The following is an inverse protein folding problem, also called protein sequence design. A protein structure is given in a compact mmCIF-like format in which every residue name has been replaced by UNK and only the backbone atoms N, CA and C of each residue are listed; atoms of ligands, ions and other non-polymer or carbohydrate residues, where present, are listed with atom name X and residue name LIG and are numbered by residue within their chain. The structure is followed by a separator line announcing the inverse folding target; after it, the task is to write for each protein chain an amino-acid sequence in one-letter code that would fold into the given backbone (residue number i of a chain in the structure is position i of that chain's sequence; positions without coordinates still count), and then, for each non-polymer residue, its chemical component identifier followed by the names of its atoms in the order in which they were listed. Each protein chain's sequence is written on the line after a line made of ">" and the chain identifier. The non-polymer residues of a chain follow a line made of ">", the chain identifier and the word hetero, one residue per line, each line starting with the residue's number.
data_IF_702590862647
#
_entry.id   IF_702590862647
#
_cell.length_a   1.000
_cell.length_b   1.000
_cell.length_c   1.000
_cell.angle_alpha   90.00
_cell.angle_beta   90.00
_cell.angle_gamma   90.00
#
_symmetry.space_group_name_H-M   'P 1'
#
loop_
_entity.id
_entity.type
_entity.pdbx_description
1 polymer ?
#
# COMPACT_ATOMS: atom_id res chain seq x y z
N UNK A 1 8.19 -16.50 9.75
CA UNK A 1 6.82 -15.59 10.40
C UNK A 1 6.70 -16.11 11.90
N UNK A 2 7.21 -15.26 12.55
CA UNK A 2 7.15 -15.74 14.44
C UNK A 2 5.70 -15.87 13.92
N UNK A 3 5.09 -17.67 15.05
CA UNK A 3 3.97 -17.58 15.12
C UNK A 3 3.02 -16.68 15.94
N UNK A 4 1.96 -16.55 16.49
CA UNK A 4 1.11 -15.66 17.49
C UNK A 4 1.55 -16.45 19.17
N UNK A 5 1.64 -17.99 19.20
CA UNK A 5 2.41 -18.40 20.29
C UNK A 5 3.96 -17.63 20.74
N UNK A 6 5.06 -17.38 19.44
CA UNK A 6 6.46 -17.36 19.80
C UNK A 6 6.06 -16.26 20.40
N UNK A 7 5.87 -14.75 19.54
CA UNK A 7 5.32 -13.55 19.92
C UNK A 7 4.85 -13.43 21.31
N UNK A 8 3.56 -13.83 21.57
CA UNK A 8 3.19 -14.17 23.27
C UNK A 8 4.47 -14.50 24.24
N UNK A 9 5.66 -15.32 23.73
CA UNK A 9 6.45 -15.64 25.13
C UNK A 9 7.47 -14.73 24.64
N UNK A 10 8.07 -14.09 23.86
CA UNK A 10 8.72 -13.04 23.36
C UNK A 10 7.84 -11.74 24.01
N UNK A 11 6.94 -11.13 24.25
CA UNK A 11 6.52 -10.34 24.94
C UNK A 11 6.75 -10.59 26.52
N UNK A 12 5.99 -11.63 26.84
CA UNK A 12 6.58 -12.01 28.22
C UNK A 12 7.92 -12.01 28.78
N UNK A 13 8.65 -12.71 27.97
CA UNK A 13 10.51 -12.41 27.87
C UNK A 13 10.98 -10.76 28.37
N UNK A 14 10.33 -10.21 27.20
CA UNK A 14 10.77 -8.83 27.14
C UNK A 14 10.31 -7.85 28.94
N UNK A 15 8.62 -7.84 29.12
CA UNK A 15 8.13 -7.05 29.93
C UNK A 15 8.81 -7.73 31.38
N UNK A 16 8.83 -8.80 31.54
CA UNK A 16 9.73 -9.41 33.04
C UNK A 16 11.13 -9.20 33.19
N UNK A 17 11.96 -9.12 31.79
CA UNK A 17 13.26 -9.30 31.80
C UNK A 17 13.60 -7.16 31.87
N UNK A 18 12.83 -6.42 31.34
CA UNK A 18 13.63 -5.28 31.17
C UNK A 18 13.53 -4.65 31.10
N UNK A 19 13.35 -3.48 32.70
CA UNK A 19 12.78 -2.81 33.49
C UNK A 19 12.77 -1.52 32.92
N UNK A 20 13.74 -1.42 31.65
CA UNK A 20 14.32 0.24 31.14
C UNK A 20 13.92 0.15 29.61
N UNK A 21 12.80 -0.63 29.07
CA UNK A 21 12.56 -0.70 27.56
C UNK A 21 12.30 0.71 27.19
N UNK A 22 11.13 1.22 28.44
CA UNK A 22 10.09 2.25 28.37
C UNK A 22 10.58 3.42 28.54
N UNK A 23 11.48 3.64 30.43
CA UNK A 23 12.43 4.81 30.40
C UNK A 23 11.76 5.82 30.16
N UNK A 24 11.13 6.69 30.69
CA UNK A 24 10.85 6.46 32.10
C UNK A 24 9.64 5.67 32.74
N UNK A 25 8.71 5.37 31.61
CA UNK A 25 7.31 4.67 31.73
C UNK A 25 8.45 3.12 32.72
N UNK A 26 7.62 2.81 33.67
CA UNK A 26 8.13 1.55 34.45
C UNK A 26 7.33 0.15 33.97
N UNK A 27 7.14 -0.42 34.17
CA UNK A 27 6.66 -2.19 34.05
C UNK A 27 6.64 -2.39 35.36
N UNK A 28 5.53 -2.02 36.05
CA UNK A 28 5.15 -2.71 37.54
C UNK A 28 5.29 -4.17 37.75
N UNK A 29 4.49 -4.56 36.77
CA UNK A 29 3.94 -5.92 36.74
C UNK A 29 3.31 -6.34 35.52
N UNK A 30 3.90 -7.73 35.00
CA UNK A 30 3.33 -8.25 34.30
C UNK A 30 2.63 -9.65 34.39
N UNK A 31 1.14 -9.95 34.28
CA UNK A 31 0.97 -11.18 34.23
C UNK A 31 0.09 -11.78 33.22
N UNK A 32 0.69 -12.96 32.22
CA UNK A 32 0.21 -13.79 31.17
C UNK A 32 -1.16 -14.61 31.36
N UNK A 33 -1.93 -14.37 30.38
CA UNK A 33 -2.83 -15.80 31.01
C UNK A 33 -3.78 -15.57 31.98
N UNK A 34 -3.87 -14.00 32.73
CA UNK A 34 -4.83 -14.04 33.80
C UNK A 34 -5.97 -15.15 33.83
N UNK A 35 -6.28 -16.01 34.99
CA UNK A 35 -7.26 -16.81 35.35
C UNK A 35 -8.85 -16.70 34.89
N UNK A 36 -9.31 -17.33 34.42
CA UNK A 36 -10.44 -18.00 33.85
C UNK A 36 -11.50 -16.47 34.95
N UNK A 37 -11.80 -15.35 34.04
CA UNK A 37 -12.98 -14.12 34.06
C UNK A 37 -14.45 -14.99 33.54
N UNK A 38 -15.32 -15.25 33.78
CA UNK A 38 -16.73 -15.40 33.53
C UNK A 38 -17.43 -14.96 32.23
N UNK A 39 -16.44 -14.25 32.15
CA UNK A 39 -16.59 -13.14 30.59
C UNK A 39 -16.27 -14.32 29.45
N UNK A 40 -16.85 -14.34 28.07
CA UNK A 40 -16.66 -14.92 27.03
C UNK A 40 -15.29 -14.85 26.12
N UNK A 41 -14.96 -13.67 26.73
CA UNK A 41 -12.96 -13.50 25.83
C UNK A 41 -12.55 -13.06 27.21
N UNK A 42 -11.34 -13.29 26.94
CA UNK A 42 -10.73 -13.83 27.74
C UNK A 42 -9.09 -12.64 27.39
N UNK A 43 -8.47 -11.97 27.98
CA UNK A 43 -7.33 -10.77 27.77
C UNK A 43 -6.42 -11.77 27.88
N UNK A 44 -5.28 -11.71 27.11
CA UNK A 44 -3.41 -12.18 26.77
C UNK A 44 -3.21 -11.85 28.14
N UNK A 45 -3.32 -10.52 28.70
CA UNK A 45 -2.10 -10.45 29.73
C UNK A 45 -3.13 -9.12 30.97
N UNK A 46 -2.42 -9.56 31.56
CA UNK A 46 -2.54 -7.86 33.13
C UNK A 46 -1.47 -7.18 32.89
N UNK A 47 -1.38 -5.78 32.88
CA UNK A 47 -0.52 -5.35 32.63
C UNK A 47 -0.11 -3.93 33.96
N UNK A 48 0.26 -3.36 34.52
CA UNK A 48 0.47 -2.54 35.49
C UNK A 48 2.33 -1.42 34.72
N UNK A 49 1.30 -0.44 34.87
CA UNK A 49 2.48 0.71 34.30
C UNK A 49 2.38 1.58 35.47
N UNK A 50 3.74 2.14 36.14
CA UNK A 50 3.76 3.62 37.06
C UNK A 50 4.53 4.25 35.57
N UNK A 51 3.73 5.49 36.32
CA UNK A 51 4.68 7.08 35.51
C UNK A 51 4.69 8.20 36.58
N UNK A 52 5.82 8.93 37.08
CA UNK A 52 6.17 9.40 38.09
C UNK A 52 4.92 9.12 38.99
N UNK A 53 5.41 7.97 40.14
CA UNK A 53 4.69 7.43 41.37
C UNK A 53 2.90 6.71 41.39
N UNK A 54 2.21 7.43 39.74
CA UNK A 54 1.31 7.14 39.47
C UNK A 54 0.85 5.13 39.10
N UNK A 55 0.21 4.30 39.37
CA UNK A 55 -0.13 3.36 38.74
C UNK A 55 -1.16 3.12 38.23
N UNK A 56 -1.04 2.55 36.62
CA UNK A 56 -2.41 2.19 36.06
C UNK A 56 -2.41 1.14 35.85
N UNK A 57 -3.56 0.18 35.68
CA UNK A 57 -3.53 -0.87 35.60
C UNK A 57 -4.57 -1.25 34.07
N UNK A 58 -3.79 -2.27 33.23
CA UNK A 58 -4.24 -2.61 31.70
C UNK A 58 -4.78 -3.77 31.66
N UNK A 59 -5.73 -4.43 31.02
CA UNK A 59 -6.28 -5.26 30.09
C UNK A 59 -5.28 -5.21 28.98
N UNK A 60 -4.95 -5.98 28.41
CA UNK A 60 -3.95 -5.88 27.89
C UNK A 60 -4.43 -7.11 26.60
N UNK A 61 -4.22 -6.73 25.22
CA UNK A 61 -4.74 -7.72 24.18
C UNK A 61 -3.05 -7.22 22.90
N UNK A 62 -2.67 -8.93 22.98
CA UNK A 62 -1.08 -9.06 22.08
C UNK A 62 -1.43 -9.29 20.64
N UNK A 63 -0.94 -8.47 19.60
CA UNK A 63 -1.06 -8.90 18.23
C UNK A 63 0.14 -9.55 17.78
N UNK A 64 0.71 -10.21 17.30
CA UNK A 64 1.92 -10.25 16.49
C UNK A 64 1.96 -9.76 15.24
N UNK A 65 1.37 -8.99 14.36
CA UNK A 65 1.41 -8.42 13.12
C UNK A 65 0.68 -6.91 13.45
N UNK A 66 0.82 -5.75 13.07
CA UNK A 66 0.53 -4.55 12.86
C UNK A 66 -0.41 -4.21 11.96
N UNK A 67 -0.61 -5.18 11.03
CA UNK A 67 -2.03 -4.91 9.73
C UNK A 67 -2.90 -3.80 10.33
N UNK A 68 -3.55 -2.97 9.69
CA UNK A 68 -4.75 -2.22 10.08
C UNK A 68 -6.01 -3.03 10.32
N UNK A 69 -6.21 -4.29 9.76
CA UNK A 69 -7.35 -5.04 10.22
C UNK A 69 -7.32 -5.57 11.32
N UNK A 70 -5.98 -6.00 11.67
CA UNK A 70 -5.54 -7.07 13.15
C UNK A 70 -5.82 -5.87 14.12
N UNK A 71 -5.55 -4.73 14.21
CA UNK A 71 -5.52 -3.39 15.23
C UNK A 71 -6.82 -3.35 15.24
N UNK A 72 -7.58 -3.27 14.50
CA UNK A 72 -9.10 -3.06 14.59
C UNK A 72 -9.64 -4.33 15.47
N UNK A 73 -9.95 -4.64 14.91
CA UNK A 73 -9.96 -6.51 15.61
C UNK A 73 -9.41 -6.35 17.23
N UNK A 74 -8.56 -6.14 17.41
CA UNK A 74 -7.83 -6.05 18.67
C UNK A 74 -8.65 -4.90 19.43
N UNK A 75 -8.46 -3.86 19.10
CA UNK A 75 -9.81 -2.75 19.91
C UNK A 75 -10.57 -3.11 20.04
N UNK A 76 -11.29 -3.47 19.03
CA UNK A 76 -12.97 -4.23 19.06
C UNK A 76 -13.05 -4.97 20.42
N UNK A 77 -12.12 -5.83 20.62
CA UNK A 77 -11.91 -7.38 21.69
C UNK A 77 -11.86 -6.32 22.84
N UNK A 78 -10.37 -5.45 23.03
CA UNK A 78 -10.66 -4.90 24.49
C UNK A 78 -11.66 -3.41 24.87
N UNK A 79 -12.09 -3.17 23.87
CA UNK A 79 -13.39 -2.52 24.55
C UNK A 79 -14.51 -3.68 24.86
N UNK A 80 -14.55 -4.89 24.70
CA UNK A 80 -15.31 -5.47 25.32
C UNK A 80 -14.98 -6.69 26.77
N UNK A 81 -13.21 -6.27 27.14
CA UNK A 81 -13.13 -6.58 28.10
C UNK A 81 -12.88 -5.70 29.18
N UNK A 82 -13.10 -4.45 29.54
CA UNK A 82 -13.17 -3.17 29.95
C UNK A 82 -14.71 -3.32 31.16
N UNK A 83 -14.39 -4.13 31.64
CA UNK A 83 -15.85 -3.57 32.82
C UNK A 83 -15.41 -3.60 34.05
N UNK A 84 -14.05 -3.46 34.51
CA UNK A 84 -13.84 -3.15 35.77
C UNK A 84 -12.95 -2.02 36.28
N UNK A 85 -13.11 -1.09 35.25
CA UNK A 85 -12.41 0.15 35.42
C UNK A 85 -10.78 0.26 35.34
N UNK A 86 -10.36 -0.95 34.68
CA UNK A 86 -9.36 -1.33 33.83
C UNK A 86 -9.22 -0.53 32.56
N UNK A 87 -7.96 0.43 32.51
CA UNK A 87 -7.69 0.42 30.86
C UNK A 87 -7.16 -0.53 30.29
N UNK A 88 -7.29 0.12 28.56
CA UNK A 88 -7.17 -1.12 27.78
C UNK A 88 -5.27 -0.54 27.16
N UNK A 89 -4.89 -1.73 26.70
CA UNK A 89 -3.27 -1.73 26.13
C UNK A 89 -3.33 -2.88 24.97
N UNK A 90 -3.09 -2.36 23.90
CA UNK A 90 -2.69 -2.75 22.86
C UNK A 90 -1.25 -3.35 22.77
N UNK A 91 -0.48 -4.92 22.47
CA UNK A 91 0.91 -5.00 23.13
C UNK A 91 1.32 -5.37 21.39
N UNK A 92 1.91 -4.71 20.50
CA UNK A 92 2.63 -5.31 18.94
C UNK A 92 4.04 -4.97 18.65
N UNK A 93 3.90 -5.70 17.75
CA UNK A 93 5.93 -5.71 17.73
C UNK A 93 6.39 -4.62 17.18
N UNK A 94 5.88 -3.55 16.44
CA UNK A 94 6.04 -2.48 16.41
C UNK A 94 5.24 -1.35 16.22
N UNK A 95 5.30 -0.10 16.74
CA UNK A 95 3.92 1.04 16.85
C UNK A 95 4.32 1.94 15.42
N UNK A 96 3.59 1.52 14.48
CA UNK A 96 3.84 2.64 13.71
C UNK A 96 2.87 3.79 13.57
N UNK A 97 2.98 5.21 12.85
CA UNK A 97 2.64 6.38 13.49
C UNK A 97 1.17 5.81 12.79
N UNK A 98 0.81 5.44 12.00
CA UNK A 98 -0.61 5.02 11.00
C UNK A 98 -1.52 4.31 12.53
N UNK A 99 -0.57 3.32 12.84
CA UNK A 99 -1.37 2.49 14.42
C UNK A 99 -1.26 3.34 15.55
N UNK A 100 -0.61 4.28 15.58
CA UNK A 100 -0.51 5.30 16.65
C UNK A 100 -1.88 6.32 16.25
N UNK A 101 -1.87 6.64 15.19
CA UNK A 101 -3.49 7.46 15.26
C UNK A 101 -4.91 6.79 14.94
N UNK A 102 -4.94 5.23 14.77
CA UNK A 102 -5.93 4.84 14.99
C UNK A 102 -5.80 4.37 16.60
N UNK A 103 -4.73 4.61 17.22
CA UNK A 103 -5.65 4.01 18.54
C UNK A 103 -5.36 5.14 19.58
N UNK A 104 -5.03 6.62 18.92
CA UNK A 104 -5.95 7.82 19.35
C UNK A 104 -7.00 8.36 19.22
N UNK A 105 -7.50 7.98 17.87
CA UNK A 105 -8.99 8.36 17.67
C UNK A 105 -9.68 7.40 18.68
N UNK A 106 -9.05 6.29 18.74
CA UNK A 106 -10.53 4.97 19.80
C UNK A 106 -9.81 5.37 21.53
N UNK A 107 -9.08 6.41 21.64
CA UNK A 107 -9.00 6.60 22.59
C UNK A 107 -8.05 5.22 23.38
N UNK A 108 -7.29 4.42 22.84
CA UNK A 108 -6.27 3.39 23.66
C UNK A 108 -5.16 3.20 23.47
N UNK A 109 -4.72 2.66 24.90
CA UNK A 109 -3.29 2.83 25.14
C UNK A 109 -2.45 1.96 23.80
N UNK A 110 -1.41 2.30 23.88
CA UNK A 110 -0.37 0.93 23.04
C UNK A 110 1.18 0.93 23.55
N UNK A 111 1.73 -0.48 23.65
CA UNK A 111 2.99 -0.42 23.50
C UNK A 111 3.44 -1.35 22.40
N UNK A 112 4.65 -1.33 21.92
CA UNK A 112 5.54 -2.07 21.19
C UNK A 112 6.75 -2.70 21.64
N UNK A 113 7.40 -3.77 21.04
CA UNK A 113 9.17 -4.53 21.50
C UNK A 113 9.86 -3.33 21.66
N UNK A 114 9.84 -2.49 20.69
CA UNK A 114 11.01 -2.04 20.40
C UNK A 114 10.87 -0.70 21.39
N UNK A 115 10.36 -0.30 22.31
CA UNK A 115 10.44 0.58 23.21
C UNK A 115 9.40 1.76 23.31
N UNK A 116 8.52 2.18 21.90
CA UNK A 116 7.66 2.75 21.99
C UNK A 116 6.03 2.49 22.45
N UNK A 117 5.48 3.34 22.80
CA UNK A 117 4.73 3.49 23.53
C UNK A 117 3.52 4.84 23.20
N UNK A 118 2.30 4.95 23.47
CA UNK A 118 1.01 5.66 23.42
C UNK A 118 0.53 5.42 24.71
N UNK A 119 0.30 5.94 26.10
CA UNK A 119 -0.29 5.95 27.06
C UNK A 119 -1.43 7.31 26.96
N UNK A 120 -2.46 6.79 27.06
CA UNK A 120 -3.55 7.42 27.27
C UNK A 120 -4.76 7.25 27.92
N UNK A 121 -4.63 7.28 29.31
CA UNK A 121 -5.50 7.18 30.15
C UNK A 121 -5.89 9.00 30.86
N UNK A 122 -6.31 8.23 32.36
CA UNK A 122 -7.16 9.69 32.90
C UNK A 122 -6.26 10.22 33.57
N UNK A 123 -4.97 9.50 33.88
CA UNK A 123 -3.99 9.82 34.67
C UNK A 123 -2.59 10.08 34.15
N UNK A 124 -2.41 9.34 33.24
CA UNK A 124 -1.14 9.34 32.17
C UNK A 124 -1.29 9.38 30.82
N UNK A 125 -0.45 10.66 30.34
CA UNK A 125 -0.79 10.79 28.86
C UNK A 125 1.00 11.05 28.95
N UNK A 126 1.34 10.00 28.10
CA UNK A 126 2.88 9.63 27.40
C UNK A 126 3.01 9.12 25.92
N UNK A 127 3.92 9.88 25.32
CA UNK A 127 4.24 9.49 23.82
C UNK A 127 5.34 9.44 23.75
N UNK A 128 6.14 8.05 22.68
CA UNK A 128 7.28 7.78 22.51
C UNK A 128 6.87 7.52 20.85
N UNK A 129 7.22 7.62 20.20
CA UNK A 129 7.15 6.44 18.73
C UNK A 129 8.18 7.13 17.47
N UNK A 130 9.96 7.49 18.38
CA UNK A 130 10.78 7.41 17.55
C UNK A 130 12.08 5.69 17.73
N UNK A 131 11.68 5.44 18.32
CA UNK A 131 12.09 4.00 18.36
C UNK A 131 12.18 3.33 16.78
N UNK A 132 13.39 2.79 16.33
CA UNK A 132 12.83 2.22 14.65
C UNK A 132 12.60 0.71 14.82
N UNK A 133 11.76 0.17 13.91
CA UNK A 133 11.20 -0.71 14.15
C UNK A 133 12.65 -1.76 13.85
N UNK A 134 12.82 -3.07 15.07
CA UNK A 134 13.97 -4.22 15.14
C UNK A 134 13.18 -5.52 13.99
N UNK A 135 11.86 -5.17 14.51
CA UNK A 135 10.80 -6.59 13.73
C UNK A 135 10.70 -6.38 12.25
N UNK A 136 11.43 -6.24 11.58
CA UNK A 136 11.41 -6.28 9.83
C UNK A 136 10.26 -7.27 9.08
N UNK A 137 10.27 -7.96 10.06
CA UNK A 137 9.34 -9.42 9.97
C UNK A 137 7.60 -8.52 9.74
N UNK A 138 7.45 -7.81 10.46
CA UNK A 138 6.45 -7.23 10.79
C UNK A 138 5.71 -6.43 9.82
N UNK A 139 6.71 -5.38 9.07
CA UNK A 139 6.05 -4.70 8.35
C UNK A 139 5.44 -5.38 7.01
N UNK A 140 4.32 -4.64 6.69
CA UNK A 140 3.29 -4.71 5.41
C UNK A 140 4.47 -5.29 4.31
N UNK A 141 4.10 -6.12 3.35
CA UNK A 141 4.55 -6.65 1.92
C UNK A 141 4.12 -5.44 1.18
N UNK A 142 5.18 -3.68 1.53
CA UNK A 142 5.03 -3.12 0.11
C UNK A 142 4.76 -3.44 -1.58
N UNK A 143 5.00 -4.74 -1.47
CA UNK A 143 5.43 -4.96 -3.05
C UNK A 143 4.30 -5.47 -3.92
N UNK A 144 2.87 -5.25 -3.31
CA UNK A 144 1.71 -5.33 -3.67
C UNK A 144 0.93 -4.11 -4.46
N UNK A 145 1.81 -3.37 -3.90
CA UNK A 145 1.51 -1.41 -4.77
C UNK A 145 2.68 -1.31 -5.72
N UNK A 146 3.67 -1.78 -6.42
CA UNK A 146 4.66 -1.64 -7.61
C UNK A 146 4.65 -2.88 -8.57
N UNK A 147 5.26 -3.01 -9.87
CA UNK A 147 5.76 -3.34 -10.53
C UNK A 147 4.22 -4.43 -10.94
N UNK A 148 3.98 -5.81 -11.37
CA UNK A 148 2.98 -6.16 -11.76
C UNK A 148 1.85 -6.57 -10.65
N UNK A 149 2.11 -6.78 -9.70
CA UNK A 149 1.40 -6.20 -8.39
C UNK A 149 0.55 -5.67 -8.39
N UNK A 150 0.96 -4.65 -8.92
CA UNK A 150 0.43 -3.04 -8.61
C UNK A 150 -0.85 -2.83 -9.49
N UNK A 151 -1.48 -4.08 -10.56
CA UNK A 151 -2.07 -4.50 -11.79
C UNK A 151 -3.53 -4.85 -10.79
N UNK A 152 -3.86 -5.82 -9.78
CA UNK A 152 -4.59 -5.49 -8.87
C UNK A 152 -5.16 -4.61 -8.56
N UNK A 153 -4.65 -3.52 -7.77
CA UNK A 153 -5.16 -2.27 -7.28
C UNK A 153 -5.17 -1.20 -8.36
N UNK A 154 -4.67 -1.31 -9.31
CA UNK A 154 -4.98 -0.62 -10.70
C UNK A 154 -6.61 -1.26 -11.13
N UNK A 155 -6.91 -2.37 -11.23
CA UNK A 155 -7.88 -2.62 -11.99
C UNK A 155 -9.25 -2.14 -10.69
N UNK A 156 -9.00 -2.32 -9.93
CA UNK A 156 -9.99 -1.90 -8.49
C UNK A 156 -10.39 -0.58 -8.68
N UNK A 157 -9.30 0.03 -9.05
CA UNK A 157 -9.67 1.69 -9.24
C UNK A 157 -10.34 2.01 -10.64
N UNK A 158 -9.93 1.35 -12.14
CA UNK A 158 -10.99 1.56 -13.22
C UNK A 158 -12.07 0.93 -13.36
N UNK A 159 -12.69 -0.16 -12.69
CA UNK A 159 -13.47 -0.66 -13.12
C UNK A 159 -14.31 0.00 -11.74
N UNK A 160 -14.27 0.19 -10.65
CA UNK A 160 -15.48 1.07 -9.80
C UNK A 160 -16.49 0.45 -9.74
N UNK A 161 -16.09 -1.24 -9.54
CA UNK A 161 -17.30 -2.28 -9.27
C UNK A 161 -16.94 -3.28 -7.86
N UNK A 162 -18.08 -3.93 -7.60
CA UNK A 162 -17.79 -4.72 -6.42
C UNK A 162 -17.39 -6.39 -7.89
N UNK A 163 -16.70 -7.16 -7.40
CA UNK A 163 -16.66 -8.09 -7.60
C UNK A 163 -16.96 -9.17 -7.11
N UNK A 164 -17.60 -10.18 -7.67
CA UNK A 164 -18.34 -11.32 -6.80
C UNK A 164 -17.92 -13.11 -7.10
N UNK A 165 -16.44 -12.64 -7.54
CA UNK A 165 -15.25 -13.86 -7.86
C UNK A 165 -13.89 -13.58 -7.95
N UNK A 166 -13.08 -14.44 -7.48
CA UNK A 166 -11.07 -14.13 -7.65
C UNK A 166 -11.25 -14.51 -9.18
N UNK A 167 -12.54 -15.20 -9.93
CA UNK A 167 -11.96 -15.53 -11.86
C UNK A 167 -12.56 -14.29 -12.05
N UNK A 168 -13.68 -13.41 -11.52
CA UNK A 168 -13.73 -12.28 -12.62
C UNK A 168 -13.23 -11.17 -12.38
N UNK A 169 -11.99 -11.01 -11.42
CA UNK A 169 -10.91 -10.31 -11.47
C UNK A 169 -10.01 -11.06 -11.80
N UNK A 170 -9.91 -11.80 -11.98
CA UNK A 170 -8.35 -12.57 -13.45
C UNK A 170 -8.85 -12.20 -14.71
N UNK A 171 -10.27 -12.84 -15.23
CA UNK A 171 -10.94 -12.51 -16.60
C UNK A 171 -10.46 -11.21 -16.43
N UNK A 172 -10.70 -9.84 -15.89
CA UNK A 172 -10.86 -8.58 -15.97
C UNK A 172 -9.39 -7.88 -16.69
N UNK A 173 -8.76 -8.51 -15.57
CA UNK A 173 -7.12 -8.49 -15.68
C UNK A 173 -5.99 -9.07 -16.97
N UNK A 174 -6.89 -10.13 -17.36
CA UNK A 174 -6.13 -10.48 -18.73
C UNK A 174 -7.02 -9.92 -19.97
N UNK A 175 -8.52 -9.16 -19.89
CA UNK A 175 -8.90 -8.61 -20.80
C UNK A 175 -8.44 -7.30 -20.86
N UNK A 176 -7.65 -7.16 -19.69
CA UNK A 176 -7.04 -5.22 -19.72
C UNK A 176 -5.51 -5.72 -20.52
N UNK A 177 -4.73 -7.05 -20.69
CA UNK A 177 -3.70 -7.11 -21.10
C UNK A 177 -2.36 -7.33 -19.90
N UNK A 178 -3.36 -7.61 -18.62
CA UNK A 178 -2.07 -7.84 -17.46
C UNK A 178 -2.07 -9.33 -17.53
N UNK A 179 -1.02 -9.97 -16.80
CA UNK A 179 -0.56 -11.49 -16.61
C UNK A 179 -0.32 -11.69 -15.26
N UNK A 180 -1.50 -11.96 -14.40
CA UNK A 180 -1.09 -12.81 -12.83
C UNK A 180 -2.16 -13.98 -12.82
N UNK A 181 -1.09 -15.08 -12.16
CA UNK A 181 -1.91 -16.24 -11.78
C UNK A 181 -2.71 -15.75 -10.98
N UNK A 182 -3.93 -16.57 -10.40
CA UNK A 182 -5.28 -16.66 -9.44
C UNK A 182 -5.05 -16.98 -8.25
N UNK A 183 -3.78 -17.32 -7.83
CA UNK A 183 -2.59 -17.22 -6.26
C UNK A 183 -2.14 -15.91 -6.32
N UNK A 184 -1.80 -15.42 -6.90
CA UNK A 184 -0.91 -14.10 -6.83
C UNK A 184 -1.94 -13.30 -6.93
N UNK A 185 -3.18 -13.02 -7.44
CA UNK A 185 -4.27 -12.20 -7.26
C UNK A 185 -5.19 -12.21 -5.86
N UNK A 186 -4.88 -13.64 -5.10
CA UNK A 186 -5.68 -13.93 -4.16
C UNK A 186 -4.87 -13.97 -2.61
N UNK A 187 -3.19 -13.07 -3.14
CA UNK A 187 -2.64 -12.84 -2.15
C UNK A 187 -2.55 -11.44 -2.14
N UNK A 188 -2.56 -11.20 -3.44
CA UNK A 188 -2.45 -9.13 -3.16
C UNK A 188 -3.84 -9.02 -2.49
N UNK A 189 -4.83 -9.70 -2.61
CA UNK A 189 -6.38 -9.07 -2.44
C UNK A 189 -6.65 -9.30 -0.69
N UNK A 190 -5.90 -10.68 -0.39
CA UNK A 190 -5.34 -10.85 0.90
C UNK A 190 -5.05 -9.10 1.73
N UNK A 191 -3.89 -9.16 0.93
CA UNK A 191 -2.90 -8.08 1.95
C UNK A 191 -3.59 -6.54 1.49
N UNK A 192 -4.46 -6.47 0.47
CA UNK A 192 -5.30 -5.38 0.88
C UNK A 192 -6.81 -4.97 1.59
N UNK A 193 -6.89 -6.33 1.72
CA UNK A 193 -8.10 -6.63 3.03
C UNK A 193 -7.76 -6.49 4.39
N UNK A 194 -6.37 -7.04 4.43
CA UNK A 194 -5.40 -6.93 5.57
C UNK A 194 -4.93 -4.98 6.22
N UNK A 195 -5.21 -4.36 5.23
CA UNK A 195 -5.13 -3.12 4.94
C UNK A 195 -6.25 -2.12 5.38
N UNK A 196 -7.40 -2.68 5.15
CA UNK A 196 -8.80 -2.40 4.83
C UNK A 196 -8.90 -1.35 3.66
N UNK A 197 -8.21 -1.53 2.60
CA UNK A 197 -8.40 -1.24 1.42
C UNK A 197 -9.57 -1.81 0.62
N UNK A 198 -9.65 -3.20 0.84
CA UNK A 198 -10.51 -4.22 0.25
C UNK A 198 -11.30 -4.67 0.99
N UNK A 199 -12.63 -4.60 1.17
CA UNK A 199 -13.23 -6.04 1.77
C UNK A 199 -13.51 -7.12 0.78
N UNK A 200 -12.93 -8.27 1.49
CA UNK A 200 -13.09 -9.60 1.05
C UNK A 200 -14.32 -10.61 1.99
N UNK A 201 -15.21 -10.33 1.35
CA UNK A 201 -16.36 -10.88 2.58
C UNK A 201 -16.10 -12.88 1.24
N UNK A 202 -17.10 -13.61 1.63
CA UNK A 202 -16.92 -14.79 0.84
C UNK A 202 -17.29 -14.69 -0.14
N UNK A 203 -18.47 -13.70 -0.91
CA UNK A 203 -18.82 -13.84 -2.08
C UNK A 203 -18.78 -12.22 -2.64
N UNK A 204 -18.05 -11.65 -1.74
CA UNK A 204 -17.97 -9.86 -2.60
C UNK A 204 -16.21 -9.44 -2.36
N UNK A 205 -15.87 -8.91 -3.29
CA UNK A 205 -14.44 -8.08 -3.76
C UNK A 205 -15.13 -6.34 -3.71
N UNK A 206 -14.83 -5.94 -2.61
CA UNK A 206 -15.08 -4.21 -2.89
C UNK A 206 -14.14 -3.57 -2.34
N UNK A 207 -13.68 -2.83 -3.39
CA UNK A 207 -12.95 -1.61 -2.85
C UNK A 207 -13.22 -0.71 -2.15
N UNK A 208 -12.67 -0.28 -0.64
CA UNK A 208 -13.31 0.66 0.57
C UNK A 208 -12.72 2.06 0.33
N UNK A 209 -11.68 1.91 0.19
CA UNK A 209 -10.75 3.15 0.48
C UNK A 209 -9.67 3.69 -0.92
N UNK A 210 -10.17 3.88 -1.93
CA UNK A 210 -10.03 4.25 -3.30
C UNK A 210 -8.82 5.10 -2.84
N UNK A 211 -9.10 6.11 -2.46
CA UNK A 211 -8.07 7.18 -2.11
C UNK A 211 -6.84 6.79 -1.58
N UNK A 212 -6.77 6.03 -0.50
CA UNK A 212 -5.86 5.10 0.09
C UNK A 212 -5.08 4.71 -0.78
N UNK A 213 -5.53 3.82 -1.69
CA UNK A 213 -5.13 2.51 -2.86
C UNK A 213 -4.14 3.85 -3.66
N UNK A 214 -4.56 4.99 -3.94
CA UNK A 214 -4.37 5.42 -5.15
C UNK A 214 -3.04 5.70 -4.58
N UNK A 215 -3.20 6.67 -3.36
CA UNK A 215 -1.77 6.65 -2.65
C UNK A 215 -0.78 5.89 -2.36
N UNK A 216 -0.69 5.14 -1.62
CA UNK A 216 0.06 3.51 -1.70
C UNK A 216 0.48 3.12 -3.28
N UNK A 217 -0.50 3.27 -4.12
CA UNK A 217 0.51 3.17 -5.71
C UNK A 217 1.05 4.37 -5.96
N UNK A 218 1.38 5.39 -5.77
CA UNK A 218 1.82 6.46 -6.03
C UNK A 218 3.30 6.77 -5.36
N UNK A 219 3.35 6.36 -3.52
CA UNK A 219 4.23 6.15 -2.82
C UNK A 219 5.30 5.04 -3.54
N UNK A 220 4.93 4.10 -4.00
CA UNK A 220 5.59 2.31 -3.77
C UNK A 220 5.97 2.46 -5.17
N UNK A 221 5.28 3.47 -6.33
CA UNK A 221 5.47 3.56 -7.43
C UNK A 221 7.03 3.26 -7.93
N UNK A 222 7.38 2.42 -8.78
CA UNK A 222 8.14 2.44 -9.51
C UNK A 222 9.03 2.53 -11.04
N UNK A 223 9.38 3.18 -11.58
CA UNK A 223 9.87 3.13 -13.26
C UNK A 223 9.80 1.88 -13.67
N UNK A 224 9.67 1.30 -14.60
CA UNK A 224 10.12 -0.10 -15.58
C UNK A 224 11.15 0.14 -15.49
N UNK A 225 11.76 -1.27 -15.17
CA UNK A 225 13.32 -1.34 -15.88
C UNK A 225 13.60 -1.27 -17.50
N UNK A 226 14.21 -0.02 -17.31
CA UNK A 226 14.81 0.11 -19.22
C UNK A 226 15.99 -0.65 -19.29
N UNK A 227 15.93 -1.71 -20.12
CA UNK A 227 17.00 -2.63 -21.40
C UNK A 227 18.04 -1.76 -21.86
N UNK A 228 17.23 -0.81 -22.82
CA UNK A 228 17.78 -0.24 -24.25
C UNK A 228 16.79 1.21 -24.19
N UNK A 229 17.24 2.32 -24.48
CA UNK A 229 16.38 3.54 -24.69
C UNK A 229 17.22 3.81 -26.16
N UNK A 230 16.38 4.21 -27.35
CA UNK A 230 16.94 5.05 -28.37
C UNK A 230 16.27 6.19 -28.42
N UNK A 231 16.65 7.08 -29.17
CA UNK A 231 16.28 8.48 -29.58
C UNK A 231 16.37 8.90 -31.21
N UNK A 232 15.22 8.17 -31.56
CA UNK A 232 15.14 9.06 -33.26
C UNK A 232 14.71 10.12 -33.82
N UNK A 233 15.02 10.88 -34.87
CA UNK A 233 14.15 11.54 -35.63
C UNK A 233 13.42 10.69 -36.71
N UNK A 234 12.19 11.24 -36.55
CA UNK A 234 11.06 10.20 -37.36
C UNK A 234 10.44 11.27 -38.25
N UNK A 235 9.72 10.99 -38.97
CA UNK A 235 8.85 11.76 -39.81
C UNK A 235 7.66 12.60 -38.75
N UNK A 236 6.89 13.62 -39.19
CA UNK A 236 5.82 13.80 -38.59
C UNK A 236 4.84 13.66 -39.19
N UNK A 237 3.45 13.20 -38.80
CA UNK A 237 3.46 12.84 -37.27
C UNK A 237 3.39 11.96 -36.84
N UNK A 238 4.85 11.86 -36.03
CA UNK A 238 5.32 10.99 -34.83
C UNK A 238 4.27 9.82 -34.26
N UNK A 239 3.39 10.00 -34.16
CA UNK A 239 2.13 9.34 -34.01
C UNK A 239 1.70 8.33 -35.41
N UNK A 240 1.77 8.76 -35.91
CA UNK A 240 1.64 8.31 -37.77
C UNK A 240 2.37 7.04 -38.02
N UNK A 241 4.19 7.82 -37.82
CA UNK A 241 5.10 6.97 -37.67
C UNK A 241 5.21 5.49 -36.65
N UNK A 242 4.71 5.83 -35.44
CA UNK A 242 4.64 4.66 -34.59
C UNK A 242 3.50 3.69 -35.01
N UNK A 243 2.64 4.17 -35.64
CA UNK A 243 1.25 3.18 -35.88
C UNK A 243 1.73 2.49 -37.32
N UNK A 244 2.41 2.76 -38.48
CA UNK A 244 2.44 2.12 -39.62
C UNK A 244 4.23 1.57 -39.67
N UNK A 245 5.29 1.72 -38.76
CA UNK A 245 6.27 1.15 -38.22
C UNK A 245 6.39 -0.20 -37.84
N UNK A 246 5.57 -0.34 -36.72
CA UNK A 246 5.16 -2.19 -35.60
C UNK A 246 3.87 -2.30 -35.62
N UNK A 247 3.94 -3.40 -35.39
CA UNK A 247 2.69 -3.86 -35.15
C UNK A 247 2.20 -3.55 -33.66
N UNK A 248 0.82 -2.81 -33.06
CA UNK A 248 0.38 -2.22 -32.57
C UNK A 248 0.46 -2.34 -31.28
N UNK A 249 0.21 -4.21 -31.39
CA UNK A 249 0.52 -5.18 -30.10
C UNK A 249 2.07 -5.31 -28.91
N UNK A 250 2.78 -4.26 -29.53
CA UNK A 250 4.42 -4.63 -29.11
C UNK A 250 4.50 -2.97 -28.06
N UNK A 251 3.72 -1.52 -28.39
CA UNK A 251 4.45 -0.62 -27.41
C UNK A 251 2.92 0.05 -27.09
N UNK A 252 3.46 0.96 -25.97
CA UNK A 252 2.75 1.92 -25.99
C UNK A 252 3.35 3.33 -25.02
N UNK A 253 2.42 4.86 -25.75
CA UNK A 253 3.09 5.71 -24.74
C UNK A 253 3.54 5.51 -23.39
N UNK A 254 4.43 6.31 -23.12
CA UNK A 254 4.48 6.87 -21.61
C UNK A 254 3.66 7.52 -20.96
N UNK A 255 3.61 7.69 -19.90
CA UNK A 255 2.52 8.21 -18.74
C UNK A 255 2.71 9.90 -18.87
N UNK A 256 3.90 10.39 -19.48
CA UNK A 256 4.20 11.30 -20.06
C UNK A 256 3.98 12.16 -21.15
N UNK A 257 4.24 11.00 -22.19
CA UNK A 257 3.24 11.21 -23.30
C UNK A 257 2.00 11.54 -23.59
N UNK A 258 1.51 10.24 -22.67
CA UNK A 258 -0.08 10.05 -22.80
C UNK A 258 -0.87 11.44 -21.93
N UNK A 259 0.33 12.34 -21.60
CA UNK A 259 -0.62 13.65 -20.50
C UNK A 259 -1.75 14.35 -21.37
N UNK A 260 -0.95 14.61 -22.96
CA UNK A 260 -1.86 15.73 -23.68
C UNK A 260 -3.39 15.08 -23.76
N UNK A 261 -3.73 13.78 -23.67
CA UNK A 261 -5.15 13.43 -23.88
C UNK A 261 -5.73 13.25 -22.98
N UNK A 262 -5.22 13.25 -21.90
CA UNK A 262 -5.95 13.50 -20.58
C UNK A 262 -5.98 15.06 -19.99
N UNK A 263 -5.26 16.21 -19.91
CA UNK A 263 -5.10 17.21 -20.14
C UNK A 263 -4.90 18.10 -21.46
N UNK A 264 -5.54 19.11 -21.31
CA UNK A 264 -5.72 20.31 -22.69
C UNK A 264 -4.29 21.39 -22.96
N UNK A 265 -3.61 20.83 -21.80
CA UNK A 265 -2.03 22.09 -20.92
C UNK A 265 -0.47 21.41 -21.46
N UNK A 266 -0.60 20.17 -22.30
CA UNK A 266 0.48 19.74 -22.59
C UNK A 266 0.86 19.25 -23.87
N UNK A 267 1.39 20.09 -24.35
CA UNK A 267 2.21 19.71 -25.89
C UNK A 267 3.58 19.39 -25.30
N UNK A 268 4.24 18.07 -25.79
CA UNK A 268 5.80 17.53 -25.81
C UNK A 268 5.99 17.15 -27.25
N UNK A 269 7.41 18.36 -27.32
CA UNK A 269 7.59 18.21 -28.68
C UNK A 269 8.33 16.48 -28.98
N UNK A 270 8.59 15.89 -28.01
CA UNK A 270 8.93 14.81 -28.11
C UNK A 270 8.38 13.70 -27.21
N UNK A 271 7.64 12.83 -28.26
CA UNK A 271 6.99 11.28 -28.07
C UNK A 271 8.41 10.47 -27.24
N UNK A 272 7.96 9.70 -26.14
CA UNK A 272 8.27 8.47 -25.42
C UNK A 272 7.29 7.35 -25.39
N UNK A 273 7.87 6.07 -26.02
CA UNK A 273 7.13 5.24 -26.23
C UNK A 273 7.77 4.12 -25.10
N UNK A 274 7.31 3.18 -24.75
CA UNK A 274 7.54 1.79 -24.19
C UNK A 274 7.77 0.50 -25.26
N UNK A 275 8.44 -0.27 -25.19
CA UNK A 275 8.52 -1.61 -26.53
C UNK A 275 8.98 -2.79 -25.99
N UNK A 276 8.54 -3.80 -26.52
CA UNK A 276 8.87 -5.28 -25.59
C UNK A 276 10.21 -5.42 -26.66
N UNK A 277 10.72 -4.82 -27.77
CA UNK A 277 11.65 -5.12 -28.83
C UNK A 277 11.78 -3.95 -29.49
N UNK A 278 13.04 -3.77 -30.07
CA UNK A 278 13.96 -2.44 -31.10
C UNK A 278 13.95 -3.19 -31.92
N UNK A 279 14.46 -4.86 -32.40
CA UNK A 279 15.01 -5.13 -33.60
C UNK A 279 14.10 -4.91 -34.58
N UNK A 280 12.52 -4.95 -34.55
CA UNK A 280 11.77 -4.84 -35.60
C UNK A 280 11.13 -3.47 -35.60
N UNK A 281 12.16 -2.30 -35.48
CA UNK A 281 12.23 -0.57 -35.86
C UNK A 281 13.08 -0.48 -36.76
N UNK A 282 12.59 0.44 -37.18
CA UNK A 282 13.84 1.16 -38.65
C UNK A 282 14.79 1.45 -38.01
N UNK A 283 16.07 1.31 -37.77
CA UNK A 283 17.34 1.72 -37.79
C UNK A 283 17.51 2.77 -38.08
N UNK A 284 17.17 4.39 -37.19
CA UNK A 284 18.01 5.58 -37.71
C UNK A 284 19.14 5.95 -37.09
N UNK A 285 19.90 6.56 -37.52
CA UNK A 285 21.24 7.30 -36.41
C UNK A 285 20.78 8.05 -35.20
N UNK A 286 21.10 7.65 -34.04
CA UNK A 286 21.12 8.14 -32.87
C UNK A 286 21.44 10.20 -33.20
N UNK A 287 19.98 10.96 -33.05
CA UNK A 287 20.21 12.12 -33.52
C UNK A 287 20.25 13.06 -32.04
N UNK A 288 20.82 13.86 -31.61
CA UNK A 288 20.69 15.14 -31.14
C UNK A 288 19.81 15.85 -30.96
N UNK A 289 19.07 16.22 -31.72
CA UNK A 289 17.57 16.60 -32.06
C UNK A 289 16.66 15.89 -32.12
N UNK A 290 16.50 14.74 -31.45
CA UNK A 290 15.16 13.39 -31.78
C UNK A 290 13.82 14.05 -31.00
N UNK A 291 12.42 13.67 -31.98
CA UNK A 291 11.60 14.04 -31.50
C UNK A 291 10.76 12.65 -31.13
N UNK A 292 11.15 11.45 -30.79
CA UNK A 292 11.15 9.99 -30.47
C UNK A 292 11.96 9.23 -29.43
N UNK A 293 11.35 8.86 -28.08
CA UNK A 293 12.31 7.94 -27.10
C UNK A 293 11.62 7.20 -27.67
N UNK A 294 12.40 5.34 -28.14
CA UNK A 294 11.98 4.29 -27.51
C UNK A 294 12.63 3.66 -25.88
N UNK A 295 12.06 3.19 -25.40
CA UNK A 295 12.28 2.72 -24.54
C UNK A 295 11.67 1.11 -23.82
N UNK A 296 13.00 0.36 -23.98
CA UNK A 296 12.66 -1.09 -24.32
C UNK A 296 12.45 -1.67 -22.26
N UNK A 297 11.40 -2.39 -22.67
CA UNK A 297 11.26 -3.17 -21.23
C UNK A 297 10.56 -4.31 -21.13
N UNK A 298 10.53 -5.13 -20.46
CA UNK A 298 9.85 -6.39 -20.07
C UNK A 298 9.05 -6.32 -19.39
N UNK A 299 8.93 -4.92 -18.01
CA UNK A 299 7.71 -4.48 -17.72
C UNK A 299 6.37 -4.63 -17.80
N UNK A 300 5.49 -5.82 -17.84
CA UNK A 300 4.14 -6.06 -18.31
C UNK A 300 3.40 -4.94 -17.64
N UNK A 301 3.54 -4.21 -16.71
CA UNK A 301 2.30 -3.06 -15.86
C UNK A 301 2.65 -2.16 -16.77
N UNK A 302 3.28 -1.59 -17.67
CA UNK A 302 3.48 -0.40 -18.15
C UNK A 302 1.86 -0.42 -19.31
N UNK A 303 2.16 -1.85 -19.71
CA UNK A 303 1.43 -2.11 -21.20
C UNK A 303 -0.27 -2.32 -20.71
N UNK A 304 -0.51 -2.34 -18.97
CA UNK A 304 -1.83 -2.73 -18.25
C UNK A 304 -3.19 -1.37 -19.02
N UNK A 305 -3.90 -1.64 -18.96
CA UNK A 305 -5.49 -0.97 -19.37
C UNK A 305 -4.51 0.00 -20.28
N UNK A 306 -3.76 0.08 -21.41
CA UNK A 306 -3.35 0.91 -22.44
C UNK A 306 -4.70 0.68 -23.04
N UNK A 307 -5.06 1.90 -23.58
CA UNK A 307 -6.17 2.13 -24.89
C UNK A 307 -5.99 1.45 -26.19
N UNK A 308 -6.56 0.46 -26.52
CA UNK A 308 -6.70 -0.58 -27.56
C UNK A 308 -6.73 0.32 -29.35
N UNK A 309 -6.89 1.97 -29.02
CA UNK A 309 -7.91 2.23 -30.28
C UNK A 309 -6.01 2.51 -31.09
N UNK A 310 -6.51 3.31 -32.27
CA UNK A 310 -5.37 3.38 -33.00
C UNK A 310 -3.70 3.88 -32.83
N UNK A 311 -3.88 4.44 -31.41
CA UNK A 311 -2.89 5.36 -30.51
C UNK A 311 -2.88 4.41 -29.29
N UNK A 312 -2.13 3.78 -28.96
CA UNK A 312 -1.93 3.49 -27.74
C UNK A 312 -1.18 4.09 -26.80
N UNK A 313 -2.38 4.71 -26.04
CA UNK A 313 -1.89 5.55 -24.71
C UNK A 313 -1.88 4.88 -23.64
N UNK A 314 -0.93 5.01 -22.47
CA UNK A 314 -0.92 4.42 -21.04
C UNK A 314 -2.32 4.69 -20.66
N UNK A 315 -2.70 3.79 -20.09
CA UNK A 315 -4.40 4.34 -19.09
C UNK A 315 -3.64 5.36 -18.04
N UNK A 316 -4.56 6.16 -17.76
CA UNK A 316 -4.93 7.18 -16.34
C UNK A 316 -4.62 6.89 -15.80
N UNK A 317 -3.98 5.88 -14.79
CA UNK A 317 -3.55 5.44 -13.77
C UNK A 317 -2.31 5.58 -14.30
N UNK A 318 -1.78 5.01 -14.86
CA UNK A 318 -0.45 4.96 -15.10
C UNK A 318 0.63 6.37 -15.41
N UNK A 319 -0.63 7.15 -16.12
CA UNK A 319 0.09 8.53 -16.42
C UNK A 319 -0.07 9.38 -15.19
N UNK A 320 -0.73 9.08 -14.26
CA UNK A 320 -0.84 9.73 -12.75
C UNK A 320 -0.08 9.13 -12.13
N UNK A 321 0.68 8.02 -12.33
CA UNK A 321 1.66 7.48 -11.12
C UNK A 321 3.05 8.13 -12.23
N UNK A 322 3.30 7.99 -13.39
CA UNK A 322 4.43 8.65 -14.24
C UNK A 322 4.75 9.97 -13.63
N UNK A 323 3.72 10.68 -14.18
CA UNK A 323 3.50 12.13 -13.75
C UNK A 323 3.91 12.78 -12.32
N UNK A 324 3.48 11.68 -11.49
CA UNK A 324 3.40 12.24 -9.88
C UNK A 324 4.86 12.24 -9.57
N UNK A 325 5.67 11.60 -10.49
CA UNK A 325 7.38 11.60 -10.08
C UNK A 325 7.84 12.46 -10.44
N UNK A 326 7.50 13.53 -11.37
CA UNK A 326 8.17 14.51 -12.32
C UNK A 326 8.08 15.83 -11.63
N UNK A 327 7.91 16.92 -11.99
CA UNK A 327 8.35 17.91 -11.37
C UNK A 327 7.42 18.91 -10.95
N UNK A 328 7.35 20.13 -10.58
CA UNK A 328 5.82 20.80 -10.14
C UNK A 328 4.77 20.83 -11.37
N UNK A 329 5.06 21.32 -12.34
CA UNK A 329 4.20 21.33 -13.51
C UNK A 329 3.40 20.08 -14.01
N UNK A 330 4.34 18.81 -14.22
CA UNK A 330 4.04 16.98 -13.75
C UNK A 330 2.71 16.92 -13.15
N UNK A 331 3.19 17.38 -11.68
CA UNK A 331 2.25 17.05 -10.86
C UNK A 331 1.12 18.18 -10.91
N UNK A 332 0.96 19.07 -10.95
CA UNK A 332 -0.11 20.14 -11.54
C UNK A 332 -1.48 19.23 -12.82
N UNK A 333 -0.70 18.72 -13.53
CA UNK A 333 -1.28 17.26 -14.07
C UNK A 333 -2.05 16.47 -13.36
N UNK A 334 -0.82 15.82 -12.67
CA UNK A 334 -1.30 14.51 -11.99
C UNK A 334 -2.49 14.80 -10.99
N UNK A 335 -2.21 16.12 -10.53
CA UNK A 335 -3.74 15.98 -9.09
C UNK A 335 -4.84 16.38 -10.02
N UNK A 336 -5.15 16.64 -11.26
CA UNK A 336 -6.66 16.93 -12.02
C UNK A 336 -6.38 15.42 -12.66
N UNK A 337 -5.57 14.60 -12.89
CA UNK A 337 -5.84 13.15 -13.39
C UNK A 337 -6.26 12.09 -11.48
N UNK A 338 -5.77 12.70 -10.52
CA UNK A 338 -5.71 11.79 -9.07
C UNK A 338 -7.72 12.51 -8.97
N UNK A 339 -7.81 13.67 -9.37
CA UNK A 339 -9.52 14.03 -9.05
C UNK A 339 -10.56 13.57 -10.01
N UNK A 340 -9.73 12.84 -10.86
CA UNK A 340 -10.65 11.97 -12.28
C UNK A 340 -10.52 10.96 -12.21
N UNK A 341 -9.36 10.34 -11.65
CA UNK A 341 -9.88 8.85 -11.10
C UNK A 341 -10.43 8.32 -9.87
N UNK A 342 -10.35 9.25 -8.78
CA UNK A 342 -11.50 9.31 -7.38
C UNK A 342 -12.99 10.11 -8.14
N UNK A 343 -13.39 10.67 -8.90
CA UNK A 343 -14.39 11.24 -9.28
C UNK A 343 -15.45 9.52 -9.61
N UNK A 344 -16.53 9.47 -8.59
CA UNK A 344 -17.36 8.40 -8.80
C UNK A 344 -16.94 7.32 -7.93
N UNK A 345 -16.37 7.45 -6.85
CA UNK A 345 -16.35 6.98 -5.65
C UNK A 345 -16.96 7.66 -4.64
N UNK A 346 -17.74 7.19 -3.79
CA UNK A 346 -18.58 8.37 -3.08
C UNK A 346 -18.28 7.41 -1.78
#
# INVERSE_FOLDING_TARGET
>A
MVSGYEFKQKVRQTLQGRTNLYAPLEVASYNAEPSPTQAPYRPDALLTLRWQGKEVSFVAEVKSRTAPKMVQQAIWQLKNYVKDGRESLLILPYLSKSVAEMCTEERLSCIDLNGNYLIQTREILAIRLDKPNAFKESQPIKKIFSGNSSIVGRLLLRERKTFFSLNEVYRAIEELGGRLSLSAISKILKRLEEELIVDKSSDQITLLQPEKLLECLRTEYRAPKLLETQRLKVPLPVISFLRNSVDSSKWTLTGESSAERYSATTQTNILSAYVTDLRNWPQFEEERFYNLCLKKTVDSFVYFDAAKESERWASKIQSYLELSQLDKREKEIAQDLKMDILKGFK
#
